data_IF_849645757727
#
_entry.id   IF_849645757727
#
_cell.length_a   1.000
_cell.length_b   1.000
_cell.length_c   1.000
_cell.angle_alpha   90.00
_cell.angle_beta   90.00
_cell.angle_gamma   90.00
#
_symmetry.space_group_name_H-M   'P 1'
#
loop_
_entity.id
_entity.type
_entity.pdbx_description
1 polymer ?
#
# COMPACT_ATOMS: atom_id res chain seq x y z
N UNK A 1 1.96 12.97 3.12
CA UNK A 1 2.22 11.36 2.80
C UNK A 1 1.60 10.86 0.79
N UNK A 2 0.10 11.68 1.08
CA UNK A 2 -0.75 11.35 0.39
C UNK A 2 0.00 12.26 -1.55
N UNK A 3 0.73 13.48 -0.67
CA UNK A 3 1.43 13.70 -2.37
C UNK A 3 2.67 12.88 -2.76
N UNK A 4 3.28 12.31 -1.82
CA UNK A 4 4.10 11.49 -2.17
C UNK A 4 3.87 10.22 -2.63
N UNK A 5 2.53 9.59 -2.46
CA UNK A 5 2.33 8.32 -3.17
C UNK A 5 1.53 9.00 -4.87
N UNK A 6 1.04 10.16 -4.91
CA UNK A 6 0.95 10.17 -5.86
C UNK A 6 2.41 10.84 -7.08
N UNK A 7 3.25 11.34 -6.67
CA UNK A 7 4.64 10.99 -7.15
C UNK A 7 5.27 10.15 -7.03
N UNK A 8 5.33 9.14 -6.04
CA UNK A 8 6.08 7.37 -6.03
C UNK A 8 4.81 6.98 -7.57
N UNK A 9 3.68 7.16 -7.88
CA UNK A 9 2.64 6.48 -8.76
C UNK A 9 3.26 7.05 -10.46
N UNK A 10 3.89 8.15 -10.22
CA UNK A 10 4.00 8.92 -11.70
C UNK A 10 5.18 8.80 -11.74
N UNK A 11 6.22 7.78 -10.61
CA UNK A 11 8.00 7.23 -11.16
C UNK A 11 7.54 5.58 -11.06
N UNK A 12 6.39 4.99 -11.40
CA UNK A 12 6.22 3.98 -11.47
C UNK A 12 6.96 2.98 -10.57
N UNK A 13 6.99 3.68 -9.07
CA UNK A 13 7.64 2.67 -8.06
C UNK A 13 6.90 1.98 -7.16
N UNK A 14 7.02 0.86 -6.38
CA UNK A 14 6.27 0.50 -5.28
C UNK A 14 5.42 1.54 -4.09
N UNK A 15 4.21 2.03 -4.74
CA UNK A 15 3.74 2.65 -3.49
C UNK A 15 2.99 2.60 -2.42
N UNK A 16 2.83 2.41 -0.85
CA UNK A 16 1.53 1.65 -0.56
C UNK A 16 -0.04 1.74 -0.86
N UNK A 17 -0.54 1.20 -0.39
CA UNK A 17 -2.30 0.92 -0.69
C UNK A 17 -2.65 2.39 0.21
N UNK A 18 -3.70 3.07 -0.49
CA UNK A 18 -4.42 3.80 0.21
C UNK A 18 -4.87 3.72 0.63
N UNK A 19 -5.89 3.54 1.96
CA UNK A 19 -7.03 2.99 2.59
C UNK A 19 -8.09 4.12 3.50
N UNK A 20 -9.13 4.91 2.61
CA UNK A 20 -9.89 5.84 3.51
C UNK A 20 -10.62 5.03 4.46
N UNK A 21 -10.44 5.36 5.53
CA UNK A 21 -11.15 5.11 6.70
C UNK A 21 -12.03 5.95 6.96
N UNK A 22 -13.14 5.86 7.65
CA UNK A 22 -14.09 6.63 8.18
C UNK A 22 -15.71 6.29 8.34
N UNK A 23 -16.49 7.18 8.95
CA UNK A 23 -18.29 6.76 9.37
C UNK A 23 -18.93 7.00 8.02
N UNK A 24 -20.12 6.05 7.54
CA UNK A 24 -20.48 6.62 6.01
C UNK A 24 -21.21 8.17 6.52
N UNK A 25 -20.96 8.89 4.99
CA UNK A 25 -21.13 10.26 4.57
C UNK A 25 -19.80 10.38 5.10
N UNK A 26 -18.69 10.31 5.08
CA UNK A 26 -17.31 10.65 5.39
C UNK A 26 -16.86 11.28 3.77
N UNK A 27 -17.55 10.98 2.73
CA UNK A 27 -16.83 11.31 1.67
C UNK A 27 -15.64 10.48 0.74
N UNK A 28 -15.50 9.35 1.26
CA UNK A 28 -14.17 8.49 1.12
C UNK A 28 -14.16 8.00 -0.46
N UNK A 29 -15.60 7.42 -0.86
CA UNK A 29 -15.97 7.43 -2.26
C UNK A 29 -15.60 8.83 -3.45
N UNK A 30 -15.54 9.74 -2.80
CA UNK A 30 -15.13 11.24 -3.47
C UNK A 30 -13.87 11.54 -3.29
N UNK A 31 -13.28 11.02 -2.19
CA UNK A 31 -11.73 11.51 -2.36
C UNK A 31 -10.92 10.10 -2.68
N UNK A 32 -11.11 9.13 -2.61
CA UNK A 32 -10.82 8.03 -3.63
C UNK A 32 -10.84 8.61 -5.36
N UNK A 33 -11.91 8.59 -5.69
CA UNK A 33 -12.30 8.98 -6.98
C UNK A 33 -11.03 10.15 -7.33
N UNK A 34 -11.68 11.49 -6.68
CA UNK A 34 -10.54 12.62 -6.83
C UNK A 34 -9.33 12.30 -6.92
N UNK A 35 -8.74 11.58 -6.29
CA UNK A 35 -7.50 11.15 -5.98
C UNK A 35 -6.81 10.33 -7.26
N UNK A 36 -7.62 9.55 -7.57
CA UNK A 36 -7.40 8.38 -8.86
C UNK A 36 -7.54 9.52 -10.12
N UNK A 37 -8.12 10.15 -10.29
CA UNK A 37 -8.55 10.79 -11.34
C UNK A 37 -7.12 12.40 -11.76
N UNK A 38 -6.66 12.02 -10.15
CA UNK A 38 -5.37 13.57 -10.35
C UNK A 38 -4.83 12.81 -11.49
N UNK A 39 -4.11 11.34 -11.54
CA UNK A 39 -3.13 11.31 -12.85
C UNK A 39 -3.32 10.31 -13.57
N UNK A 40 -4.52 9.42 -13.38
CA UNK A 40 -5.13 8.44 -14.30
C UNK A 40 -6.45 8.72 -14.28
N UNK A 41 -7.16 9.73 -15.51
CA UNK A 41 -8.29 9.75 -15.70
C UNK A 41 -8.83 8.67 -16.35
N UNK A 42 -10.54 8.61 -15.41
CA UNK A 42 -11.15 6.74 -15.98
C UNK A 42 -12.53 7.46 -16.55
N UNK A 43 -13.34 6.58 -17.17
CA UNK A 43 -14.83 6.68 -17.09
C UNK A 43 -15.24 6.13 -16.34
N UNK A 44 -14.37 5.26 -15.64
CA UNK A 44 -14.88 4.11 -14.21
C UNK A 44 -14.17 4.43 -13.37
N UNK A 45 -13.70 5.61 -12.29
CA UNK A 45 -12.51 5.35 -11.90
C UNK A 45 -12.43 4.69 -10.43
N UNK A 46 -14.02 4.54 -9.77
CA UNK A 46 -14.19 3.77 -8.81
C UNK A 46 -15.06 2.46 -9.07
N UNK A 47 -14.75 1.42 -8.87
CA UNK A 47 -14.64 -0.36 -8.82
C UNK A 47 -15.19 -0.61 -7.62
N UNK A 48 -16.70 -1.71 -7.92
CA UNK A 48 -16.73 -2.89 -7.05
C UNK A 48 -15.19 -3.70 -6.59
N UNK A 49 -15.54 -4.53 -5.22
CA UNK A 49 -14.63 -5.58 -4.90
C UNK A 49 -14.46 -6.53 -6.13
N UNK A 50 -13.72 -7.34 -6.03
CA UNK A 50 -13.59 -8.23 -8.08
C UNK A 50 -13.96 -9.47 -6.12
N UNK A 51 -14.96 -10.21 -7.05
CA UNK A 51 -15.14 -11.97 -6.57
C UNK A 51 -14.25 -12.84 -6.65
N UNK A 52 -13.41 -13.19 -7.31
CA UNK A 52 -12.36 -13.85 -7.86
C UNK A 52 -10.56 -13.28 -8.64
N UNK A 53 -10.04 -13.65 -8.53
CA UNK A 53 -8.89 -13.76 -9.38
C UNK A 53 -9.06 -13.30 -10.58
N UNK A 54 -9.55 -13.80 -11.29
CA UNK A 54 -9.55 -13.58 -12.60
C UNK A 54 -10.44 -12.02 -12.93
N UNK A 55 -11.34 -11.67 -12.20
CA UNK A 55 -11.93 -10.61 -12.26
C UNK A 55 -11.35 -9.65 -11.53
N UNK A 56 -10.36 -9.58 -10.58
CA UNK A 56 -8.94 -8.91 -10.33
C UNK A 56 -7.68 -8.64 -11.43
N UNK A 57 -7.82 -9.73 -12.22
CA UNK A 57 -6.57 -9.50 -13.33
C UNK A 57 -7.29 -8.06 -14.39
N UNK A 58 -8.67 -8.68 -14.58
CA UNK A 58 -9.25 -7.63 -15.63
C UNK A 58 -9.33 -6.26 -14.55
N UNK A 59 -9.13 -5.72 -13.58
CA UNK A 59 -9.95 -4.46 -13.22
C UNK A 59 -8.30 -4.13 -12.74
N UNK A 60 -7.61 -4.93 -12.28
CA UNK A 60 -6.07 -4.43 -12.41
C UNK A 60 -5.53 -3.98 -13.79
N UNK A 61 -5.67 -5.09 -15.27
CA UNK A 61 -4.84 -4.69 -16.45
C UNK A 61 -5.47 -3.40 -16.83
N UNK A 62 -6.66 -2.88 -16.24
CA UNK A 62 -7.43 -1.21 -16.89
C UNK A 62 -6.81 -0.24 -17.01
N UNK A 63 -5.69 -0.42 -15.78
CA UNK A 63 -5.99 1.01 -15.20
C UNK A 63 -4.29 1.06 -14.50
N UNK A 64 -3.94 2.58 -14.35
CA UNK A 64 -2.50 2.67 -13.36
C UNK A 64 -3.42 2.78 -12.29
N UNK A 65 -4.18 3.93 -11.93
CA UNK A 65 -4.60 3.61 -10.33
C UNK A 65 -5.50 2.75 -10.31
N UNK A 66 -5.90 1.86 -9.45
CA UNK A 66 -7.14 1.58 -8.77
C UNK A 66 -8.02 1.74 -8.11
N UNK A 67 -8.81 1.76 -7.52
CA UNK A 67 -9.85 2.19 -6.44
C UNK A 67 -11.36 1.08 -6.78
N UNK A 68 -10.95 0.41 -5.42
CA UNK A 68 -11.71 -0.86 -5.07
C UNK A 68 -13.02 -0.28 -3.70
N UNK A 69 -14.10 0.10 -3.92
CA UNK A 69 -14.98 0.58 -3.26
C UNK A 69 -15.53 -0.01 -2.02
N UNK A 70 -16.10 0.41 -0.80
CA UNK A 70 -17.29 -0.10 0.16
C UNK A 70 -16.23 -1.78 0.57
N UNK A 71 -14.71 -1.54 0.77
CA UNK A 71 -14.77 -2.44 1.29
C UNK A 71 -15.14 -3.04 3.07
N UNK A 72 -15.50 -4.30 2.97
CA UNK A 72 -16.10 -4.89 4.52
C UNK A 72 -14.75 -5.37 5.46
N UNK A 73 -14.41 -6.74 3.79
CA UNK A 73 -13.65 -7.77 4.71
C UNK A 73 -12.64 -7.59 3.46
N UNK A 74 -11.64 -7.93 3.83
CA UNK A 74 -10.41 -8.51 2.76
C UNK A 74 -10.01 -9.92 2.49
N UNK A 75 -10.56 -10.72 1.93
CA UNK A 75 -10.25 -12.25 1.94
C UNK A 75 -8.91 -12.41 1.43
N UNK A 76 -8.55 -13.53 1.90
CA UNK A 76 -6.96 -14.42 1.86
C UNK A 76 -6.18 -13.93 0.47
N UNK A 77 -7.06 -14.35 -0.71
CA UNK A 77 -6.63 -14.29 -1.71
C UNK A 77 -6.76 -12.87 -2.37
N UNK A 78 -7.75 -12.22 -2.00
CA UNK A 78 -7.35 -10.32 -2.71
C UNK A 78 -6.12 -9.69 -1.36
N UNK A 79 -6.15 -9.84 -0.26
CA UNK A 79 -4.64 -9.68 0.66
C UNK A 79 -3.62 -9.74 -0.62
N UNK A 80 -3.19 -11.06 -1.02
CA UNK A 80 -2.05 -11.31 -1.43
C UNK A 80 -2.10 -10.95 -3.06
N UNK A 81 -2.98 -10.49 -3.74
CA UNK A 81 -3.07 -10.30 -5.18
C UNK A 81 -2.73 -8.79 -5.03
N UNK A 82 -3.42 -7.88 -4.08
CA UNK A 82 -3.16 -6.48 -3.58
C UNK A 82 -1.85 -6.22 -3.31
N UNK A 83 -1.19 -7.35 -2.39
CA UNK A 83 0.66 -7.19 -2.27
C UNK A 83 1.17 -6.92 -3.40
N UNK A 84 0.73 -8.32 -4.12
CA UNK A 84 1.82 -8.21 -5.31
C UNK A 84 1.58 -7.13 -6.66
N UNK A 85 0.28 -6.94 -6.85
CA UNK A 85 0.06 -5.79 -7.56
C UNK A 85 0.76 -4.34 -7.41
N UNK A 86 0.90 -4.27 -5.92
CA UNK A 86 1.70 -2.93 -5.19
C UNK A 86 3.39 -3.13 -5.70
N UNK A 87 3.54 -4.75 -5.87
CA UNK A 87 5.29 -4.87 -6.08
C UNK A 87 5.53 -4.99 -7.47
N UNK A 88 4.53 -5.67 -8.39
CA UNK A 88 4.91 -5.23 -9.84
C UNK A 88 5.15 -6.81 -10.03
N UNK A 89 4.93 -8.02 -9.32
CA UNK A 89 4.72 -9.36 -9.85
C UNK A 89 3.61 -10.29 -11.16
N UNK A 90 4.11 -10.57 -11.44
CA UNK A 90 3.26 -11.24 -12.92
C UNK A 90 2.57 -12.09 -12.56
N UNK A 91 1.15 -11.56 -13.02
CA UNK A 91 -0.01 -13.23 -12.97
C UNK A 91 0.00 -13.95 -14.01
N UNK A 92 -0.13 -14.82 -14.09
CA UNK A 92 0.13 -15.90 -15.33
C UNK A 92 -1.13 -16.82 -15.68
N UNK A 93 -1.75 -16.50 -16.51
CA UNK A 93 -3.32 -16.71 -16.59
C UNK A 93 -3.17 -17.45 -18.39
N UNK A 94 -3.78 -18.74 -18.12
CA UNK A 94 -4.39 -19.43 -19.40
C UNK A 94 -4.49 -18.96 -20.38
N UNK A 95 -4.35 -18.20 -21.39
CA UNK A 95 -5.06 -17.57 -22.65
C UNK A 95 -6.32 -18.42 -22.90
N UNK A 96 -7.12 -17.68 -23.19
CA UNK A 96 -8.74 -18.22 -23.78
C UNK A 96 -8.63 -18.91 -25.43
N UNK A 97 -9.04 -19.69 -24.91
CA UNK A 97 -9.07 -20.30 -26.71
C UNK A 97 -7.49 -21.22 -27.13
N UNK A 98 -6.57 -21.52 -26.29
CA UNK A 98 -5.52 -22.24 -26.47
C UNK A 98 -5.13 -23.17 -25.73
N UNK A 99 -4.73 -24.58 -25.93
CA UNK A 99 -4.66 -25.33 -24.68
C UNK A 99 -3.34 -25.56 -24.64
N UNK A 100 -2.50 -24.46 -24.76
CA UNK A 100 -0.79 -24.30 -23.63
C UNK A 100 -0.06 -22.95 -24.32
N UNK A 101 -0.83 -22.16 -24.46
CA UNK A 101 -1.03 -20.67 -24.32
C UNK A 101 -0.80 -20.04 -22.97
N UNK A 102 0.52 -19.42 -22.21
CA UNK A 102 0.49 -19.06 -21.22
C UNK A 102 0.58 -17.26 -21.45
N UNK A 103 -0.62 -16.61 -20.57
CA UNK A 103 -0.43 -15.34 -21.08
C UNK A 103 -0.13 -14.69 -19.39
N UNK A 104 1.11 -13.95 -19.74
CA UNK A 104 1.96 -13.18 -18.32
C UNK A 104 1.51 -11.86 -18.22
N UNK A 105 0.47 -11.91 -17.61
CA UNK A 105 0.42 -10.24 -17.04
C UNK A 105 1.17 -9.98 -15.95
N UNK A 106 2.01 -9.11 -16.29
CA UNK A 106 2.29 -8.15 -15.16
C UNK A 106 2.08 -6.77 -15.16
N UNK A 107 1.90 -6.27 -14.16
CA UNK A 107 1.85 -4.78 -14.04
C UNK A 107 1.72 -4.37 -12.54
N UNK A 108 2.20 -3.08 -12.09
CA UNK A 108 2.53 -2.23 -11.24
C UNK A 108 1.32 -1.27 -11.19
N UNK A 109 0.35 -1.22 -9.91
CA UNK A 109 -0.71 -0.34 -9.85
C UNK A 109 -0.55 0.30 -8.35
N UNK A 110 -0.99 1.79 -8.45
CA UNK A 110 -1.15 2.21 -7.17
C UNK A 110 -2.64 1.72 -6.94
N UNK A 111 -3.17 1.65 -5.15
CA UNK A 111 -4.07 1.24 -5.26
C UNK A 111 -5.05 1.96 -4.06
N UNK A 112 -6.14 2.26 -4.41
CA UNK A 112 -6.72 3.06 -3.19
C UNK A 112 -8.39 2.26 -2.70
N UNK A 113 -8.33 2.19 -1.79
CA UNK A 113 -9.03 1.02 -1.20
C UNK A 113 -10.07 2.42 -0.14
N UNK A 114 -11.75 2.02 -0.06
CA UNK A 114 -12.48 2.41 0.56
C UNK A 114 -13.15 1.77 1.69
N UNK A 115 -13.47 2.09 3.09
CA UNK A 115 -13.90 0.80 3.53
C UNK A 115 -14.64 1.75 5.30
N UNK A 116 -15.21 1.00 5.92
CA UNK A 116 -15.57 1.50 7.36
C UNK A 116 -14.75 1.34 8.42
N UNK A 117 -14.37 -0.22 7.90
CA UNK A 117 -13.57 -1.28 8.93
C UNK A 117 -12.97 -2.49 8.01
N UNK A 118 -12.03 -2.54 7.43
CA UNK A 118 -11.83 -3.78 6.56
C UNK A 118 -11.64 -5.05 7.53
N UNK A 119 -11.88 -5.01 8.97
CA UNK A 119 -11.84 -5.95 9.80
C UNK A 119 -10.64 -6.67 10.01
N UNK A 120 -10.25 -7.49 10.29
CA UNK A 120 -8.93 -8.26 10.69
C UNK A 120 -7.81 -8.75 9.57
N UNK A 121 -7.03 -7.39 8.98
CA UNK A 121 -6.24 -7.53 7.97
C UNK A 121 -5.44 -8.10 8.13
N UNK A 122 -4.71 -8.58 7.28
CA UNK A 122 -3.64 -9.55 7.32
C UNK A 122 -2.14 -8.84 7.18
N UNK A 123 -1.27 -9.30 8.38
CA UNK A 123 0.19 -8.23 8.74
C UNK A 123 0.51 -8.18 7.52
N UNK A 124 0.82 -8.51 6.19
CA UNK A 124 1.82 -8.08 4.93
C UNK A 124 0.65 -7.59 4.65
N UNK A 125 -0.50 -7.24 4.59
CA UNK A 125 -1.33 -6.40 3.77
C UNK A 125 -0.92 -5.12 4.68
N UNK A 126 -1.45 -5.23 5.83
CA UNK A 126 -1.11 -3.87 6.95
C UNK A 126 0.35 -3.60 7.14
N UNK A 127 1.44 -4.15 6.43
CA UNK A 127 2.86 -3.28 6.37
C UNK A 127 2.79 -2.69 4.95
N UNK A 128 1.78 -2.66 3.85
CA UNK A 128 1.59 -1.68 2.41
C UNK A 128 0.69 -1.26 2.40
N UNK A 129 -0.02 -0.43 3.74
CA UNK A 129 -0.94 0.25 3.67
C UNK A 129 -0.89 2.04 4.17
N UNK A 130 -1.12 2.68 3.74
CA UNK A 130 -1.33 4.05 4.15
C UNK A 130 -2.86 4.30 4.47
N UNK A 131 -3.12 4.06 5.96
CA UNK A 131 -4.68 4.50 6.04
C UNK A 131 -5.10 6.02 6.11
N UNK A 132 -6.21 6.50 5.83
CA UNK A 132 -6.60 7.99 6.02
C UNK A 132 -7.97 7.96 6.44
N UNK A 133 -8.19 8.43 8.11
CA UNK A 133 -9.38 8.68 8.38
C UNK A 133 -10.07 9.76 8.16
N UNK A 134 -11.02 9.68 7.70
CA UNK A 134 -11.88 10.93 7.05
C UNK A 134 -13.07 11.06 8.57
N UNK A 135 -13.05 12.39 9.13
CA UNK A 135 -14.30 12.04 9.66
C UNK A 135 -15.44 12.19 8.76
N UNK A 136 -16.69 12.18 9.78
CA UNK A 136 -18.12 12.28 9.61
C UNK A 136 -18.43 14.32 9.32
N UNK A 137 -18.87 14.23 7.72
CA UNK A 137 -19.11 15.86 7.54
C UNK A 137 -20.38 16.30 8.03
N UNK A 138 -20.62 17.53 8.60
CA UNK A 138 -21.89 17.81 9.19
C UNK A 138 -22.78 18.06 8.04
N UNK A 139 -23.73 18.04 8.60
CA UNK A 139 -25.20 18.15 7.29
C UNK A 139 -24.54 19.79 6.64
N UNK A 140 -24.48 20.58 7.27
CA UNK A 140 -24.38 21.88 6.79
C UNK A 140 -23.33 22.11 5.78
N UNK A 141 -22.12 20.96 6.06
CA UNK A 141 -21.23 21.43 5.24
C UNK A 141 -20.88 20.19 3.90
N UNK A 142 -22.16 19.90 3.96
CA UNK A 142 -22.35 18.25 2.75
C UNK A 142 -22.61 20.10 1.64
N UNK A 143 -22.00 19.25 0.38
CA UNK A 143 -22.13 19.74 -1.38
C UNK A 143 -22.81 18.76 -1.95
N UNK A 144 -23.32 19.09 -3.24
CA UNK A 144 -23.53 18.43 -3.98
C UNK A 144 -22.36 18.03 -5.00
N UNK A 145 -22.73 16.15 -5.30
CA UNK A 145 -21.82 15.68 -6.63
C UNK A 145 -21.49 16.65 -7.53
N UNK A 146 -21.97 17.16 -8.55
CA UNK A 146 -22.00 18.23 -10.01
C UNK A 146 -21.07 18.95 -9.07
N UNK A 147 -21.24 20.07 -8.08
CA UNK A 147 -20.71 21.06 -7.17
C UNK A 147 -19.09 20.84 -7.16
N UNK A 148 -18.77 19.63 -6.71
CA UNK A 148 -17.74 18.74 -6.49
C UNK A 148 -16.74 18.42 -7.58
N UNK A 149 -17.54 17.63 -8.69
CA UNK A 149 -16.99 17.62 -10.03
C UNK A 149 -16.51 18.91 -10.75
N UNK A 150 -17.40 19.52 -10.67
CA UNK A 150 -16.99 20.53 -11.70
C UNK A 150 -15.59 21.35 -11.24
N UNK A 151 -15.82 21.68 -9.14
CA UNK A 151 -14.62 22.50 -8.79
C UNK A 151 -13.67 21.63 -8.95
N UNK A 152 -13.46 20.31 -8.92
CA UNK A 152 -12.48 19.63 -9.21
C UNK A 152 -11.77 19.73 -10.62
N UNK A 153 -12.92 19.85 -11.70
CA UNK A 153 -12.36 19.79 -12.92
C UNK A 153 -11.81 20.82 -13.59
N UNK A 154 -12.08 22.23 -12.68
CA UNK A 154 -11.70 23.42 -12.91
C UNK A 154 -10.28 23.88 -12.08
N UNK A 155 -9.93 23.14 -11.06
CA UNK A 155 -8.90 22.49 -10.39
C UNK A 155 -7.56 21.87 -10.73
N UNK A 156 -7.80 20.70 -11.56
CA UNK A 156 -7.33 19.81 -11.69
C UNK A 156 -6.18 19.87 -12.81
N UNK A 157 -5.83 21.18 -14.30
CA UNK A 157 -4.70 21.25 -14.32
C UNK A 157 -4.04 22.25 -13.62
N UNK A 158 -4.41 23.05 -12.60
CA UNK A 158 -3.16 23.74 -11.80
C UNK A 158 -2.44 22.11 -10.68
N UNK A 159 -3.20 21.22 -10.39
CA UNK A 159 -3.04 20.29 -9.54
C UNK A 159 -2.17 19.74 -9.85
N UNK A 160 -2.43 19.14 -11.00
CA UNK A 160 -1.64 18.25 -12.33
C UNK A 160 -0.12 18.48 -12.67
N UNK A 161 -0.47 19.85 -12.60
CA UNK A 161 0.87 20.98 -13.24
C UNK A 161 1.53 20.74 -11.65
N UNK A 162 1.15 21.01 -10.90
CA UNK A 162 1.77 21.18 -9.23
C UNK A 162 2.61 19.84 -9.09
N UNK A 163 2.14 18.83 -9.14
CA UNK A 163 2.50 17.38 -9.30
C UNK A 163 3.50 16.90 -9.58
N UNK A 164 3.59 17.84 -11.35
CA UNK A 164 4.49 17.30 -11.98
C UNK A 164 5.64 18.31 -12.09
N UNK A 165 5.67 19.29 -11.34
CA UNK A 165 6.66 20.39 -10.79
C UNK A 165 7.16 19.59 -9.71
N UNK A 166 6.70 19.09 -8.59
CA UNK A 166 6.80 18.36 -7.50
C UNK A 166 7.64 16.99 -8.17
N UNK A 167 7.40 16.44 -8.86
CA UNK A 167 8.00 15.26 -9.26
C UNK A 167 9.09 15.31 -9.74
N UNK A 168 9.51 16.76 -10.75
CA UNK A 168 11.05 17.05 -11.31
C UNK A 168 11.50 17.31 -10.22
N UNK A 169 11.71 18.27 -9.46
CA UNK A 169 12.18 18.62 -8.26
C UNK A 169 12.50 17.24 -7.40
N UNK A 170 11.71 16.36 -6.75
CA UNK A 170 12.10 15.27 -6.05
C UNK A 170 13.21 14.36 -6.93
N UNK A 171 13.01 14.21 -8.20
CA UNK A 171 13.91 13.05 -8.87
C UNK A 171 15.00 14.01 -8.88
N UNK A 172 15.81 15.39 -9.02
CA UNK A 172 16.24 16.11 -8.77
C UNK A 172 17.30 15.94 -7.31
N UNK A 173 16.20 15.95 -6.65
CA UNK A 173 17.07 16.20 -5.41
C UNK A 173 17.01 14.81 -4.67
N UNK A 174 16.34 13.85 -4.83
CA UNK A 174 16.71 12.13 -4.77
C UNK A 174 18.00 11.30 -4.55
N UNK A 175 18.73 11.58 -5.82
CA UNK A 175 19.85 11.29 -5.30
C UNK A 175 20.89 11.80 -4.16
N UNK A 176 20.49 13.03 -3.60
CA UNK A 176 21.40 13.28 -2.58
C UNK A 176 20.88 13.15 -1.01
N UNK A 177 19.51 12.46 -1.01
CA UNK A 177 18.98 12.01 0.30
C UNK A 177 19.49 10.46 0.46
N UNK A 178 19.68 10.43 1.64
CA UNK A 178 19.85 9.11 2.33
C UNK A 178 18.73 8.52 3.48
N UNK A 179 18.46 7.46 3.08
CA UNK A 179 17.54 6.74 4.51
C UNK A 179 18.11 6.39 5.26
N UNK A 180 17.88 6.76 6.65
CA UNK A 180 19.05 5.81 7.89
C UNK A 180 17.92 5.02 8.43
N UNK A 181 16.81 4.99 8.31
CA UNK A 181 15.68 4.25 8.38
C UNK A 181 14.88 3.51 7.16
N UNK A 182 14.97 2.18 6.46
CA UNK A 182 14.33 1.96 5.07
C UNK A 182 13.04 0.92 5.75
N UNK A 183 11.82 1.45 5.41
CA UNK A 183 10.96 0.55 5.48
C UNK A 183 10.60 -0.47 4.30
N UNK A 184 9.47 -1.18 4.34
CA UNK A 184 9.62 -2.11 3.24
C UNK A 184 9.39 -1.93 2.38
N UNK A 185 8.63 -0.64 2.09
CA UNK A 185 8.47 0.21 1.06
C UNK A 185 9.76 0.98 0.97
N UNK A 186 10.82 0.53 0.58
CA UNK A 186 12.33 1.43 0.92
C UNK A 186 12.45 2.60 -0.27
N UNK A 187 11.56 2.50 -1.36
CA UNK A 187 11.71 3.34 -2.61
C UNK A 187 10.63 4.60 -1.95
N UNK A 188 9.74 4.39 -1.64
CA UNK A 188 8.79 4.93 -1.37
C UNK A 188 8.97 6.15 -0.16
N UNK A 189 9.89 5.51 0.91
CA UNK A 189 10.24 5.88 1.80
C UNK A 189 11.37 6.95 1.48
N UNK A 190 12.10 6.70 0.26
CA UNK A 190 12.75 7.91 -0.52
C UNK A 190 12.16 8.60 -0.90
N UNK A 191 11.31 8.79 -1.55
CA UNK A 191 10.37 9.83 -2.05
C UNK A 191 9.72 10.64 -0.66
N UNK A 192 9.37 10.14 -0.06
CA UNK A 192 8.89 11.11 1.45
C UNK A 192 10.65 11.60 2.41
N UNK A 193 11.46 11.22 2.16
CA UNK A 193 12.46 11.61 2.88
C UNK A 193 12.47 13.02 1.73
N UNK A 194 13.03 12.59 1.05
CA UNK A 194 13.00 13.55 -0.63
C UNK A 194 12.06 14.73 -0.32
N UNK A 195 11.06 14.51 -0.20
CA UNK A 195 9.79 15.37 0.10
C UNK A 195 10.01 15.91 1.19
N UNK A 196 10.88 15.41 2.27
CA UNK A 196 10.56 16.34 3.51
C UNK A 196 11.69 17.14 4.04
N UNK A 197 12.50 16.85 3.24
CA UNK A 197 13.84 17.84 3.03
C UNK A 197 13.54 19.18 2.10
N UNK A 198 12.51 18.81 1.07
CA UNK A 198 11.78 19.97 -0.25
C UNK A 198 11.15 21.13 0.79
N UNK A 199 10.05 20.12 1.33
CA UNK A 199 8.76 20.89 1.67
C UNK A 199 9.12 21.36 3.51
N UNK A 200 9.79 20.37 4.24
CA UNK A 200 10.31 21.00 5.52
C UNK A 200 9.18 20.33 6.16
N UNK A 201 8.91 18.85 5.87
CA UNK A 201 7.75 18.20 6.11
C UNK A 201 8.44 16.75 7.60
N UNK A 202 7.90 16.12 7.98
CA UNK A 202 8.21 14.97 9.05
C UNK A 202 7.04 13.44 8.09
N UNK A 203 7.06 13.46 6.95
CA UNK A 203 6.25 12.45 6.38
C UNK A 203 6.72 11.02 6.42
N UNK A 204 7.65 11.04 6.43
CA UNK A 204 8.33 9.88 6.41
C UNK A 204 8.35 9.19 8.02
N UNK A 205 8.70 9.85 9.34
CA UNK A 205 8.27 9.37 10.69
C UNK A 205 7.24 9.17 10.77
N UNK A 206 6.15 10.13 10.32
CA UNK A 206 4.80 9.73 10.61
C UNK A 206 4.36 8.42 9.90
N UNK A 207 4.44 8.22 8.29
CA UNK A 207 4.68 7.11 7.65
C UNK A 207 4.95 5.51 8.67
N UNK A 208 6.31 5.88 8.99
CA UNK A 208 6.89 4.50 10.26
C UNK A 208 5.99 4.25 11.23
N UNK A 209 5.57 5.68 11.86
CA UNK A 209 4.44 5.62 13.29
C UNK A 209 3.30 5.01 12.92
N UNK A 210 2.82 5.20 11.74
CA UNK A 210 1.35 4.96 11.23
C UNK A 210 1.80 3.31 10.66
N UNK A 211 2.34 3.01 10.01
CA UNK A 211 2.95 1.55 9.86
C UNK A 211 2.70 0.57 11.19
N UNK A 212 3.38 0.88 12.35
CA UNK A 212 3.59 0.00 13.23
C UNK A 212 2.28 -0.14 14.25
N UNK A 213 1.32 1.40 14.02
CA UNK A 213 0.16 1.14 14.09
C UNK A 213 -0.90 0.24 13.52
N UNK A 214 -0.89 0.30 12.58
CA UNK A 214 -1.73 -0.64 11.66
C UNK A 214 -1.16 -2.28 11.83
N UNK A 215 0.14 -2.31 12.39
CA UNK A 215 0.89 -3.68 12.69
C UNK A 215 -0.13 -4.19 13.79
N UNK A 216 -0.20 -3.51 14.95
CA UNK A 216 -0.77 -3.61 16.33
C UNK A 216 -1.92 -4.17 16.05
N UNK A 217 -2.72 -3.34 14.96
CA UNK A 217 -4.55 -3.34 14.87
C UNK A 217 -4.35 -4.88 14.20
N UNK A 218 -3.65 -5.03 13.15
CA UNK A 218 -3.64 -6.57 12.49
C UNK A 218 -3.13 -7.19 13.44
N UNK A 219 -2.57 -7.25 14.41
CA UNK A 219 -1.93 -8.53 15.81
C UNK A 219 -3.36 -8.57 16.16
N UNK A 220 -3.87 -7.77 17.07
CA UNK A 220 -4.90 -7.68 17.73
C UNK A 220 -6.93 -8.23 16.81
N UNK A 221 -6.73 -7.86 15.71
CA UNK A 221 -7.56 -8.44 15.12
C UNK A 221 -7.55 -9.85 14.36
N UNK A 222 -5.91 -10.22 14.51
CA UNK A 222 -5.99 -11.91 14.50
C UNK A 222 -6.29 -12.27 15.61
N UNK A 223 -6.83 -13.50 15.44
CA UNK A 223 -7.70 -14.95 16.43
C UNK A 223 -6.17 -15.27 16.95
N UNK A 224 -5.32 -15.53 16.43
CA UNK A 224 -4.03 -16.13 17.12
C UNK A 224 -3.21 -14.98 17.75
N UNK A 225 -2.59 -13.84 16.73
CA UNK A 225 -2.50 -12.72 17.52
C UNK A 225 -2.78 -12.23 18.50
N UNK A 226 -4.02 -11.90 19.05
CA UNK A 226 -5.46 -11.83 19.79
C UNK A 226 -5.38 -12.80 20.97
N UNK A 227 -4.88 -13.82 20.85
CA UNK A 227 -5.11 -14.62 21.45
C UNK A 227 -3.53 -15.21 22.50
N UNK A 228 -2.43 -14.72 21.75
CA UNK A 228 -1.07 -14.54 22.35
C UNK A 228 -1.13 -13.25 22.81
N UNK A 229 -1.64 -12.52 22.04
CA UNK A 229 -1.45 -10.97 23.30
C UNK A 229 -2.33 -11.36 24.75
N UNK A 230 -2.87 -11.74 24.61
CA UNK A 230 -4.25 -11.89 25.99
C UNK A 230 -3.19 -12.64 27.03
N UNK A 231 -2.87 -13.68 26.23
CA UNK A 231 -1.91 -15.36 27.26
C UNK A 231 -0.70 -14.31 27.49
N UNK A 232 0.20 -13.63 27.01
CA UNK A 232 1.70 -13.20 27.22
C UNK A 232 0.66 -11.56 28.29
N UNK A 233 0.09 -11.46 28.71
CA UNK A 233 -0.33 -10.53 29.50
C UNK A 233 0.44 -10.15 30.81
N UNK A 234 0.25 -11.21 31.30
CA UNK A 234 1.11 -11.83 32.58
C UNK A 234 2.04 -12.47 33.02
N UNK A 235 2.83 -12.55 31.57
CA UNK A 235 4.35 -13.50 31.71
C UNK A 235 5.31 -12.12 31.13
N UNK A 236 6.05 -12.43 31.54
CA UNK A 236 7.48 -11.43 31.01
C UNK A 236 8.14 -12.41 29.80
N UNK A 237 8.03 -13.70 29.33
CA UNK A 237 8.71 -14.49 28.29
C UNK A 237 7.92 -15.69 28.34
N UNK A 238 8.14 -16.77 27.38
CA UNK A 238 7.91 -17.84 27.29
C UNK A 238 8.19 -18.52 26.20
N UNK A 239 8.99 -19.75 26.53
CA UNK A 239 9.75 -20.65 25.52
C UNK A 239 9.34 -22.40 25.75
N UNK A 240 8.48 -22.93 24.57
CA UNK A 240 8.33 -24.11 24.51
C UNK A 240 7.88 -24.64 23.21
N UNK A 241 7.33 -25.90 23.24
CA UNK A 241 6.79 -26.34 21.82
C UNK A 241 5.64 -26.29 21.25
N UNK A 242 5.38 -26.29 20.09
CA UNK A 242 4.61 -25.78 19.45
C UNK A 242 3.10 -26.51 20.03
N UNK A 243 2.82 -27.43 20.57
CA UNK A 243 2.06 -28.32 21.19
C UNK A 243 1.48 -27.71 22.39
N UNK A 244 2.36 -27.72 23.32
CA UNK A 244 2.63 -26.84 24.82
C UNK A 244 1.58 -25.25 24.61
N UNK A 245 1.96 -24.98 23.51
CA UNK A 245 1.52 -23.46 23.21
C UNK A 245 0.12 -23.38 22.79
N UNK A 246 -0.40 -24.54 22.21
CA UNK A 246 -1.58 -24.66 21.18
C UNK A 246 -2.36 -25.01 22.39
N UNK A 247 -2.22 -25.83 23.35
CA UNK A 247 -2.54 -25.98 24.82
C UNK A 247 -3.12 -25.20 25.35
N UNK A 248 -1.81 -24.01 25.30
CA UNK A 248 -1.94 -22.88 26.88
C UNK A 248 -2.84 -22.37 26.12
N UNK A 249 -2.72 -21.83 24.61
CA UNK A 249 -3.49 -20.54 24.15
C UNK A 249 -4.71 -20.97 23.51
N UNK A 250 -5.21 -21.89 23.61
CA UNK A 250 -6.38 -22.71 22.61
C UNK A 250 -7.62 -22.47 24.05
N UNK A 251 -8.65 -22.04 23.16
CA UNK A 251 -9.87 -21.37 23.22
C UNK A 251 -10.65 -22.74 24.21
N UNK A 252 -11.43 -22.39 25.11
CA UNK A 252 -12.37 -23.65 25.57
C UNK A 252 -13.46 -24.15 24.56
N UNK A 253 -13.65 -22.63 23.59
CA UNK A 253 -14.95 -22.89 22.47
C UNK A 253 -14.31 -22.22 21.32
N UNK A 254 -13.27 -23.43 20.57
CA UNK A 254 -13.08 -23.39 19.46
C UNK A 254 -13.80 -22.82 18.35
N UNK A 255 -13.33 -21.23 17.94
CA UNK A 255 -13.55 -21.23 16.89
C UNK A 255 -13.68 -21.59 15.28
N UNK A 256 -14.37 -21.87 14.68
CA UNK A 256 -13.92 -22.48 12.94
C UNK A 256 -12.95 -22.82 12.37
N UNK A 257 -12.15 -21.98 11.90
CA UNK A 257 -10.74 -21.41 12.05
C UNK A 257 -9.70 -21.48 12.68
N UNK A 258 -10.13 -21.81 13.45
CA UNK A 258 -8.91 -22.48 14.99
C UNK A 258 -7.66 -23.32 14.73
N UNK A 259 -6.64 -22.67 14.66
CA UNK A 259 -5.52 -23.99 13.93
C UNK A 259 -6.02 -25.51 14.76
N UNK A 260 -6.13 -26.42 14.09
CA UNK A 260 -6.31 -27.74 14.50
C UNK A 260 -5.39 -28.63 15.34
N UNK A 261 -4.19 -28.16 14.73
CA UNK A 261 -3.18 -28.93 14.89
C UNK A 261 -1.87 -28.08 15.81
N UNK A 262 -0.97 -28.80 16.32
CA UNK A 262 0.17 -27.78 16.91
C UNK A 262 0.88 -27.32 15.65
N UNK A 263 1.21 -28.37 14.61
CA UNK A 263 1.68 -27.79 13.47
C UNK A 263 1.07 -26.52 12.41
N UNK A 264 -0.48 -26.60 12.83
CA UNK A 264 -1.21 -25.23 11.89
C UNK A 264 -1.19 -24.04 12.65
N UNK A 265 -1.12 -23.96 13.92
CA UNK A 265 -0.60 -22.95 14.98
C UNK A 265 0.52 -22.58 14.55
N UNK A 266 1.96 -23.25 14.46
CA UNK A 266 2.93 -22.84 13.88
C UNK A 266 3.38 -22.24 12.95
N UNK A 267 2.48 -22.34 11.81
CA UNK A 267 2.05 -21.67 10.64
C UNK A 267 1.72 -20.54 10.83
N UNK A 268 0.33 -20.52 11.60
CA UNK A 268 -0.39 -19.06 11.98
C UNK A 268 0.44 -18.27 12.83
N UNK A 269 1.15 -19.03 13.54
CA UNK A 269 1.88 -17.67 14.08
C UNK A 269 2.74 -17.54 13.51
N UNK A 270 3.98 -17.95 12.50
CA UNK A 270 4.92 -17.50 11.51
C UNK A 270 3.77 -15.88 10.45
N UNK A 271 3.08 -16.62 10.20
CA UNK A 271 2.33 -15.38 9.47
C UNK A 271 2.02 -14.17 10.64
N UNK A 272 1.56 -13.87 12.00
CA UNK A 272 1.42 -12.64 12.81
C UNK A 272 2.83 -12.71 13.55
N UNK A 273 3.81 -13.16 13.49
CA UNK A 273 4.79 -12.66 14.27
C UNK A 273 5.54 -11.11 13.73
N UNK A 274 5.13 -10.86 12.70
CA UNK A 274 5.70 -9.36 12.99
C UNK A 274 4.44 -8.26 13.26
N UNK A 275 3.02 -8.40 13.14
CA UNK A 275 2.23 -7.77 13.84
C UNK A 275 2.45 -8.09 15.46
N UNK A 276 2.93 -9.68 15.79
CA UNK A 276 2.94 -9.57 17.48
C UNK A 276 3.79 -8.83 17.69
N UNK A 277 4.94 -8.64 16.80
CA UNK A 277 6.22 -8.07 17.42
C UNK A 277 5.79 -6.47 17.30
N UNK A 278 5.05 -5.73 16.07
CA UNK A 278 4.84 -4.54 16.26
C UNK A 278 3.78 -4.35 17.80
N UNK A 279 2.98 -5.23 18.35
CA UNK A 279 2.20 -5.38 19.58
C UNK A 279 3.53 -5.22 20.63
N UNK A 280 4.65 -5.98 20.46
CA UNK A 280 5.53 -5.66 22.13
C UNK A 280 5.67 -7.26 22.55
N UNK A 281 5.85 -8.20 21.32
CA UNK A 281 6.15 -9.77 21.28
C UNK A 281 6.75 -10.08 20.30
N UNK A 282 8.09 -10.58 20.26
CA UNK A 282 8.96 -10.95 19.57
C UNK A 282 8.77 -12.48 19.83
N UNK A 283 9.01 -13.05 18.31
CA UNK A 283 8.02 -14.73 18.28
C UNK A 283 9.78 -14.89 17.45
N UNK A 284 9.80 -15.93 18.37
CA UNK A 284 11.52 -17.00 17.73
C UNK A 284 11.27 -18.32 17.26
N UNK A 285 11.46 -18.82 16.48
CA UNK A 285 11.64 -20.05 16.06
C UNK A 285 13.46 -20.84 16.11
N UNK A 286 13.42 -21.57 17.15
CA UNK A 286 14.88 -22.12 16.93
C UNK A 286 14.57 -24.07 17.02
N UNK A 287 15.52 -24.63 17.26
CA UNK A 287 15.53 -26.22 17.38
C UNK A 287 16.80 -26.63 18.96
N UNK A 288 16.33 -27.36 19.66
CA UNK A 288 17.07 -27.53 20.72
C UNK A 288 17.08 -28.72 21.17
N UNK A 289 18.26 -29.32 21.43
CA UNK A 289 18.56 -30.59 21.98
C UNK A 289 19.16 -31.60 20.76
N UNK A 290 19.75 -32.68 21.46
CA UNK A 290 20.13 -33.50 20.36
C UNK A 290 19.37 -33.95 19.63
N UNK A 291 18.18 -34.27 19.77
CA UNK A 291 16.95 -34.56 18.79
C UNK A 291 16.30 -33.35 18.30
N UNK A 292 17.12 -32.44 17.73
CA UNK A 292 16.38 -31.24 17.09
C UNK A 292 15.64 -30.36 17.39
N UNK A 293 14.54 -30.83 18.47
CA UNK A 293 13.19 -30.59 18.81
C UNK A 293 13.06 -29.03 18.58
N UNK A 294 12.06 -28.71 17.79
CA UNK A 294 11.32 -27.35 17.41
C UNK A 294 10.99 -26.74 18.42
N UNK A 295 11.72 -25.48 18.83
CA UNK A 295 11.27 -24.47 20.00
C UNK A 295 10.50 -23.36 19.39
N UNK A 296 9.58 -22.65 20.06
CA UNK A 296 8.84 -21.43 20.09
C UNK A 296 9.18 -20.31 20.99
N UNK A 297 10.08 -19.26 21.16
CA UNK A 297 9.83 -18.75 22.19
C UNK A 297 9.06 -17.33 21.85
N UNK A 298 8.31 -16.41 22.83
CA UNK A 298 7.64 -15.39 23.26
C UNK A 298 8.43 -14.90 24.27
N UNK A 299 8.97 -13.29 23.76
CA UNK A 299 8.86 -12.29 24.77
C UNK A 299 8.96 -11.36 24.57
N UNK A 300 8.14 -10.39 25.72
CA UNK A 300 8.20 -9.17 25.93
C UNK A 300 9.11 -8.08 25.34
N UNK A 301 9.23 -6.96 24.40
CA UNK A 301 9.94 -6.69 23.54
C UNK A 301 9.53 -5.05 24.09
N UNK A 302 10.50 -3.99 24.83
CA UNK A 302 9.90 -2.92 24.66
C UNK A 302 10.15 -2.12 23.28
N UNK A 303 8.91 -2.28 23.12
CA UNK A 303 8.40 -1.12 21.29
C UNK A 303 8.13 0.32 21.54
N UNK A 304 8.73 0.83 22.15
CA UNK A 304 9.19 2.26 22.36
C UNK A 304 9.73 2.41 20.87
N UNK A 305 8.76 3.41 20.45
CA UNK A 305 9.19 4.15 19.03
C UNK A 305 10.66 4.68 19.46
N UNK A 306 11.68 4.50 18.95
CA UNK A 306 13.07 5.21 19.13
C UNK A 306 12.46 6.93 18.84
N UNK A 307 12.50 7.60 20.27
CA UNK A 307 12.22 8.78 20.55
C UNK A 307 13.05 9.62 19.09
N UNK A 308 12.49 10.70 18.48
CA UNK A 308 12.81 11.30 17.24
C UNK A 308 14.25 11.97 17.87
N UNK A 309 15.26 10.93 17.48
CA UNK A 309 16.63 11.45 17.67
C UNK A 309 16.67 13.05 17.18
N UNK A 310 16.90 13.55 17.87
CA UNK A 310 17.33 15.01 17.69
C UNK A 310 18.08 15.61 17.22
N UNK A 311 18.89 15.01 16.56
CA UNK A 311 20.16 14.53 15.82
C UNK A 311 19.98 13.36 14.73
N UNK A 312 19.41 14.53 13.00
CA UNK A 312 19.51 14.40 12.25
C UNK A 312 18.54 14.63 11.30
N UNK A 313 18.80 15.66 10.85
CA UNK A 313 17.86 16.40 9.68
C UNK A 313 18.77 16.23 8.95
N UNK A 314 18.03 15.53 7.57
CA UNK A 314 19.08 15.16 6.50
C UNK A 314 20.27 16.14 6.14
N UNK A 315 21.79 15.98 6.90
CA UNK A 315 22.63 16.82 6.62
C UNK A 315 22.69 17.19 4.63
N UNK A 316 22.23 18.01 4.61
CA UNK A 316 22.03 18.42 3.29
C UNK A 316 24.12 19.40 3.59
N UNK A 317 24.93 18.44 2.42
CA UNK A 317 25.97 19.18 2.74
C UNK A 317 25.91 20.37 2.45
N UNK A 318 26.33 22.23 3.08
CA UNK A 318 26.02 23.48 2.75
C UNK A 318 27.03 24.09 2.19
N UNK A 319 28.20 23.16 1.72
CA UNK A 319 29.22 23.63 0.89
C UNK A 319 29.12 24.79 -0.46
N UNK A 320 27.84 24.58 -1.08
CA UNK A 320 27.03 24.81 -2.27
C UNK A 320 26.10 26.01 -2.51
N UNK A 321 25.61 25.96 -1.21
CA UNK A 321 23.85 26.15 -1.29
C UNK A 321 24.00 28.46 -1.10
N UNK A 322 25.07 29.09 -1.63
CA UNK A 322 24.66 30.43 -1.65
C UNK A 322 24.47 30.53 -3.03
N UNK A 323 24.46 29.91 -3.95
CA UNK A 323 23.56 30.40 -5.22
C UNK A 323 22.27 29.55 -5.73
N UNK A 324 21.90 28.18 -4.65
CA UNK A 324 21.04 28.00 -4.50
C UNK A 324 19.33 28.40 -3.87
N UNK A 325 19.76 29.52 -3.02
CA UNK A 325 18.35 30.21 -2.67
C UNK A 325 17.68 31.21 -3.74
N UNK A 326 18.28 31.54 -4.41
CA UNK A 326 17.78 32.73 -5.88
C UNK A 326 17.05 31.46 -6.79
N UNK A 327 16.91 30.45 -6.87
CA UNK A 327 16.42 29.04 -7.48
C UNK A 327 14.49 29.20 -7.04
N UNK A 328 14.28 29.28 -5.69
CA UNK A 328 13.34 29.02 -5.43
C UNK A 328 11.70 30.57 -5.83
N UNK A 329 13.01 31.51 -6.11
CA UNK A 329 12.09 32.99 -6.21
C UNK A 329 11.97 33.45 -7.97
N UNK A 330 12.39 32.37 -8.76
CA UNK A 330 12.40 32.33 -10.00
C UNK A 330 11.88 31.54 -10.65
N UNK A 331 9.96 30.91 -9.85
CA UNK A 331 9.26 30.22 -10.69
C UNK A 331 8.98 31.53 -11.41
N UNK A 332 8.95 31.50 -13.04
CA UNK A 332 8.43 31.96 -13.82
C UNK A 332 7.34 31.41 -14.51
N UNK A 333 6.09 32.26 -14.60
CA UNK A 333 4.60 31.86 -14.72
C UNK A 333 4.85 31.13 -15.98
N UNK A 334 4.54 29.47 -16.00
CA UNK A 334 4.77 28.74 -16.92
C UNK A 334 4.60 29.23 -18.46
N UNK A 335 3.54 30.28 -18.34
CA UNK A 335 3.48 31.13 -19.47
C UNK A 335 4.23 31.56 -20.55
N UNK A 336 5.51 31.39 -20.24
CA UNK A 336 6.06 32.09 -21.43
C UNK A 336 7.55 31.24 -21.32
N UNK A 337 7.22 29.82 -21.17
CA UNK A 337 8.69 29.38 -21.40
C UNK A 337 8.07 28.60 -23.07
N UNK A 338 9.34 28.78 -23.59
CA UNK A 338 9.62 28.05 -25.22
C UNK A 338 9.07 26.70 -25.19
N UNK A 339 8.19 26.15 -25.48
CA UNK A 339 8.22 24.50 -25.44
C UNK A 339 9.25 23.71 -25.78
N UNK A 340 9.93 23.06 -24.59
CA UNK A 340 11.20 22.02 -24.44
C UNK A 340 10.86 21.16 -25.84
N UNK A 341 11.72 21.24 -26.58
CA UNK A 341 12.20 19.61 -27.39
C UNK A 341 11.32 18.13 -26.79
N UNK A 342 11.36 17.44 -27.42
CA UNK A 342 10.11 16.01 -27.17
C UNK A 342 11.64 15.52 -26.51
N UNK A 343 11.72 14.75 -25.00
CA UNK A 343 12.77 14.00 -24.39
C UNK A 343 12.56 12.68 -24.64
N UNK A 344 13.22 12.28 -25.98
CA UNK A 344 12.92 10.76 -26.23
C UNK A 344 12.41 9.83 -25.22
N UNK A 345 12.18 8.82 -24.68
CA UNK A 345 12.48 7.63 -23.97
C UNK A 345 11.28 7.31 -22.45
N UNK A 346 10.82 8.50 -22.02
CA UNK A 346 9.65 9.00 -21.05
C UNK A 346 8.60 7.81 -21.02
N UNK A 347 7.76 7.62 -22.21
CA UNK A 347 6.91 7.04 -22.40
C UNK A 347 6.59 5.79 -23.37
N UNK A 348 7.48 4.94 -22.92
CA UNK A 348 7.70 3.71 -23.50
C UNK A 348 7.12 2.81 -22.77
N UNK A 349 6.69 3.04 -21.67
CA UNK A 349 5.74 2.01 -20.44
C UNK A 349 4.75 2.13 -20.58
N UNK A 350 4.14 2.83 -21.23
CA UNK A 350 2.39 2.73 -21.84
C UNK A 350 1.72 2.02 -23.10
N UNK A 351 2.96 1.40 -23.60
CA UNK A 351 2.30 0.57 -25.41
C UNK A 351 2.25 -0.47 -24.39
N UNK A 352 1.06 -0.90 -23.73
CA UNK A 352 0.54 -2.35 -24.20
C UNK A 352 0.05 -2.81 -25.59
N UNK A 353 0.60 -3.14 -26.86
CA UNK A 353 0.20 -3.89 -27.83
C UNK A 353 -1.59 -3.97 -27.59
N UNK A 354 -2.51 -3.27 -28.25
CA UNK A 354 -3.63 -3.87 -28.41
C UNK A 354 -3.64 -4.33 -29.27
N UNK A 355 -3.59 -5.92 -29.09
CA UNK A 355 -3.83 -6.74 -30.22
C UNK A 355 -5.24 -6.71 -30.75
N UNK A 356 -5.99 -6.17 -31.73
CA UNK A 356 -7.26 -6.16 -31.73
C UNK A 356 -7.23 -7.76 -32.35
N UNK A 357 -8.41 -8.19 -31.83
CA UNK A 357 -9.03 -9.83 -32.02
C UNK A 357 -9.25 -9.53 -33.75
N UNK A 358 -8.64 -10.77 -34.51
CA UNK A 358 -8.68 -10.70 -35.69
C UNK A 358 -10.27 -11.00 -35.90
N UNK A 359 -11.13 -10.27 -36.66
CA UNK A 359 -12.37 -10.22 -37.11
C UNK A 359 -12.48 -11.33 -37.59
N UNK A 360 -13.30 -12.57 -37.15
CA UNK A 360 -13.56 -13.71 -37.57
C UNK A 360 -14.01 -13.38 -39.17
N UNK A 361 -13.59 -14.12 -40.28
CA UNK A 361 -14.17 -14.33 -41.61
C UNK A 361 -15.30 -14.77 -41.96
N UNK A 362 -16.00 -14.18 -43.05
CA UNK A 362 -17.64 -14.58 -42.86
C UNK A 362 -17.62 -15.74 -43.25
N UNK A 363 -16.64 -16.69 -43.71
CA UNK A 363 -16.81 -18.14 -44.18
C UNK A 363 -16.74 -18.91 -42.32
N UNK A 364 -16.96 -18.70 -41.88
CA UNK A 364 -16.64 -19.62 -40.36
C UNK A 364 -18.59 -19.56 -39.75
N UNK A 365 -19.51 -19.39 -40.53
CA UNK A 365 -20.94 -19.05 -39.76
C UNK A 365 -21.67 -19.72 -40.40
N UNK A 366 -21.39 -21.10 -41.48
CA UNK A 366 -21.96 -22.04 -42.51
C UNK A 366 -22.04 -23.58 -41.41
N UNK A 367 -21.30 -23.65 -40.49
CA UNK A 367 -21.36 -24.68 -39.94
C UNK A 367 -21.08 -25.07 -38.72
N UNK A 368 -22.55 -24.51 -38.34
CA UNK A 368 -22.86 -24.51 -36.94
C UNK A 368 -24.67 -24.75 -36.89
#
# INVERSE_FOLDING_TARGET
>A
MVLAHLVGALLGISVPIILFRGPAGAAKTSAARALAQTIDPSPAPVRAVPRDPESWAVTAGGSCVVVLDNIDTVPAWLSDALCRAVTGEGYLRRALYTDSAISVVAFRRAIILTGIDPGAMRGDLADRLLAIDLPEIDESDRREEGELEDAFRAAHPAILAAILDLTSLVLRTMPSVQLTRRPRMADYGRVLATMDAILGTNGLDRYLAQRSELQREAAGGDRIGSAVIAWMEDQAGWKGTATELHEAITPERRPKDWPTTPRGLSGALRRVAQPLRAAGIRVTFSKAGHAKRRMIGLEKVDNQPSAPSAQGSPSVNRADDADRADGLSRLVPWRDAAAPAEPAGLFDWFEVPIVEPDEPSSDDWEAI
#
